data_IF_296172263871
#
_entry.id   IF_296172263871
#
_cell.length_a   1.000
_cell.length_b   1.000
_cell.length_c   1.000
_cell.angle_alpha   90.00
_cell.angle_beta   90.00
_cell.angle_gamma   90.00
#
_symmetry.space_group_name_H-M   'P 1'
#
loop_
_entity.id
_entity.type
_entity.pdbx_description
1 polymer ?
#
# COMPACT_ATOMS: atom_id res chain seq x y z
N UNK A 1 4.54 1.40 -0.81
CA UNK A 1 3.71 1.42 0.89
C UNK A 1 2.86 0.30 0.20
N UNK A 2 2.18 0.21 -1.27
CA UNK A 2 0.93 -0.82 -1.33
C UNK A 2 1.41 -2.13 -1.14
N UNK A 3 2.55 -2.07 -1.47
CA UNK A 3 3.61 -4.00 -1.63
C UNK A 3 3.93 -4.33 -0.05
N UNK A 4 4.24 -2.86 0.74
CA UNK A 4 4.66 -3.47 1.95
C UNK A 4 3.51 -3.68 3.17
N UNK A 5 2.53 -3.18 2.62
CA UNK A 5 1.39 -3.28 3.67
C UNK A 5 -0.01 -3.83 3.30
N UNK A 6 -0.14 -5.58 3.19
CA UNK A 6 -1.36 -5.97 2.85
C UNK A 6 -2.87 -5.09 3.07
N UNK A 7 -3.43 -5.27 1.81
CA UNK A 7 -4.74 -4.65 1.75
C UNK A 7 -4.94 -3.52 1.29
N UNK A 8 -3.78 -2.13 1.60
CA UNK A 8 -3.41 -1.18 1.68
C UNK A 8 -3.84 -0.51 -0.19
N UNK A 9 -3.96 -1.47 -1.31
CA UNK A 9 -4.07 -1.48 -2.07
C UNK A 9 -5.76 -1.31 -2.51
N UNK A 10 -6.31 -2.14 -1.78
CA UNK A 10 -7.70 -1.89 -1.81
C UNK A 10 -8.48 -0.48 -1.46
N UNK A 11 -7.59 -0.30 0.23
CA UNK A 11 -8.17 1.23 0.32
C UNK A 11 -7.57 2.24 -0.59
N UNK A 12 -6.59 2.26 -1.13
CA UNK A 12 -6.24 3.02 -2.31
C UNK A 12 -7.63 3.32 -3.48
N UNK A 13 -7.71 1.71 -3.97
CA UNK A 13 -8.75 2.05 -4.90
C UNK A 13 -10.12 2.37 -5.04
N UNK A 14 -10.42 2.38 -3.53
CA UNK A 14 -12.07 2.56 -2.96
C UNK A 14 -11.35 4.48 -2.82
N UNK A 15 -10.81 4.85 -2.42
CA UNK A 15 -10.43 6.21 -2.23
C UNK A 15 -10.15 7.15 -3.60
N UNK A 16 -10.06 6.47 -4.54
CA UNK A 16 -9.71 7.16 -5.84
C UNK A 16 -10.39 6.67 -6.68
N UNK A 17 -11.47 5.23 -7.08
CA UNK A 17 -12.36 5.06 -7.40
C UNK A 17 -13.62 5.63 -7.13
N UNK A 18 -14.34 5.47 -8.47
CA UNK A 18 -16.09 6.54 -8.70
C UNK A 18 -17.23 5.41 -7.88
N UNK A 19 -16.84 4.10 -7.76
CA UNK A 19 -17.37 3.15 -7.17
C UNK A 19 -17.08 2.72 -5.81
N UNK A 20 -17.83 3.86 -4.75
CA UNK A 20 -17.61 3.18 -3.35
C UNK A 20 -17.67 4.70 -2.50
N UNK A 21 -16.93 5.01 -1.64
CA UNK A 21 -16.77 5.99 -1.04
C UNK A 21 -16.07 7.09 -1.48
N UNK A 22 -16.31 8.21 -1.13
CA UNK A 22 -15.90 9.49 -1.80
C UNK A 22 -15.83 10.44 -0.85
N UNK A 23 -15.21 12.13 -1.22
CA UNK A 23 -14.66 12.67 -0.18
C UNK A 23 -15.57 13.96 -0.54
N UNK A 24 -16.69 14.37 0.49
CA UNK A 24 -17.34 15.60 0.82
C UNK A 24 -16.37 16.17 1.74
N UNK A 25 -17.08 17.65 1.43
CA UNK A 25 -17.32 19.03 2.22
C UNK A 25 -18.30 18.93 3.29
N UNK A 26 -18.65 18.67 4.41
CA UNK A 26 -19.83 18.94 5.13
C UNK A 26 -19.59 20.10 6.43
N UNK A 27 -20.57 20.25 6.69
CA UNK A 27 -21.12 21.57 7.60
C UNK A 27 -22.90 21.05 7.93
N UNK A 28 -23.02 20.66 9.52
CA UNK A 28 -24.52 21.00 10.09
C UNK A 28 -25.23 22.10 9.27
N UNK A 29 -25.96 22.41 9.12
CA UNK A 29 -26.82 23.68 8.79
C UNK A 29 -27.04 24.58 9.52
N UNK A 30 -27.62 23.65 11.08
CA UNK A 30 -27.50 24.51 12.39
C UNK A 30 -25.96 24.98 12.88
N UNK A 31 -24.88 24.68 12.03
CA UNK A 31 -23.02 24.83 12.18
C UNK A 31 -22.59 23.63 13.85
N UNK A 32 -21.42 23.90 13.47
CA UNK A 32 -20.91 23.26 15.01
C UNK A 32 -21.02 23.64 16.33
N UNK A 33 -21.98 22.37 17.13
CA UNK A 33 -23.07 23.02 18.25
C UNK A 33 -21.58 22.87 18.93
N UNK A 34 -21.07 24.15 19.98
CA UNK A 34 -20.66 24.02 21.16
C UNK A 34 -18.68 24.72 20.85
N UNK A 35 -18.12 24.35 22.00
CA UNK A 35 -16.32 24.18 21.07
C UNK A 35 -16.24 22.60 21.34
N UNK A 36 -16.35 22.35 19.21
CA UNK A 36 -15.78 21.28 19.16
C UNK A 36 -14.41 21.01 18.56
N UNK A 37 -13.95 19.87 19.00
CA UNK A 37 -12.84 19.45 18.16
C UNK A 37 -12.80 18.46 17.27
N UNK A 38 -11.56 18.76 16.66
CA UNK A 38 -11.62 17.51 15.92
C UNK A 38 -11.44 16.03 16.16
N UNK A 39 -10.84 15.94 17.68
CA UNK A 39 -10.87 14.83 17.76
C UNK A 39 -12.92 14.11 18.68
N UNK A 40 -13.39 15.70 19.19
CA UNK A 40 -14.82 15.30 19.49
C UNK A 40 -15.40 14.37 17.92
N UNK A 41 -15.02 15.07 16.71
CA UNK A 41 -15.67 15.03 15.78
C UNK A 41 -16.15 13.55 15.28
N UNK A 42 -14.97 12.96 15.25
CA UNK A 42 -14.70 11.47 14.92
C UNK A 42 -15.72 10.53 15.23
N UNK A 43 -16.05 10.91 16.65
CA UNK A 43 -17.05 9.54 17.21
C UNK A 43 -18.61 10.07 17.15
N UNK A 44 -18.84 11.36 16.29
CA UNK A 44 -20.38 12.12 15.74
C UNK A 44 -20.85 11.54 14.55
N UNK A 45 -20.13 10.89 13.97
CA UNK A 45 -20.84 10.12 12.80
C UNK A 45 -20.87 9.07 12.82
N UNK A 46 -21.93 7.63 12.00
CA UNK A 46 -22.24 6.66 12.17
C UNK A 46 -21.83 5.46 10.98
N UNK A 47 -21.68 6.22 10.31
CA UNK A 47 -21.92 5.47 8.27
C UNK A 47 -20.70 6.46 7.56
N UNK A 48 -19.82 7.14 8.24
CA UNK A 48 -19.06 7.99 7.84
C UNK A 48 -18.03 8.63 8.64
N UNK A 49 -16.78 9.02 7.83
CA UNK A 49 -14.74 9.06 8.48
C UNK A 49 -14.78 10.12 8.34
N UNK A 50 -14.57 11.53 9.31
CA UNK A 50 -13.80 12.94 9.55
C UNK A 50 -12.35 12.46 8.95
N UNK A 51 -11.81 13.03 7.96
CA UNK A 51 -10.70 12.55 7.32
C UNK A 51 -9.75 13.91 7.71
N UNK A 52 -10.32 15.55 7.74
CA UNK A 52 -9.88 16.45 8.13
C UNK A 52 -10.68 17.33 7.89
N UNK A 53 -9.88 18.77 8.13
CA UNK A 53 -10.86 20.09 8.37
C UNK A 53 -10.66 20.85 6.78
N UNK A 54 -11.65 21.64 6.37
CA UNK A 54 -11.26 22.54 5.06
C UNK A 54 -11.89 23.71 6.07
N UNK A 55 -11.06 25.16 6.07
CA UNK A 55 -11.03 25.74 6.94
C UNK A 55 -11.83 27.34 6.57
N UNK A 56 -11.64 28.15 6.81
CA UNK A 56 -12.48 29.60 6.13
C UNK A 56 -11.70 30.45 5.73
N UNK A 57 -10.51 29.74 5.78
CA UNK A 57 -9.29 30.36 5.10
C UNK A 57 -9.19 29.72 3.60
N UNK A 58 -10.07 28.68 2.75
CA UNK A 58 -9.69 27.93 2.10
C UNK A 58 -8.43 26.76 2.48
N UNK A 59 -8.15 26.72 3.41
CA UNK A 59 -6.88 25.70 4.11
C UNK A 59 -7.22 24.30 4.08
N UNK A 60 -6.54 23.01 3.50
CA UNK A 60 -6.97 21.88 3.63
C UNK A 60 -6.04 21.15 4.51
N UNK A 61 -6.30 20.81 5.67
CA UNK A 61 -5.69 20.14 6.85
C UNK A 61 -6.18 18.54 6.73
N UNK A 62 -5.54 17.78 6.26
CA UNK A 62 -5.68 16.38 6.66
C UNK A 62 -5.65 16.02 7.95
N UNK A 63 -6.07 15.04 8.59
CA UNK A 63 -5.68 14.37 9.88
C UNK A 63 -5.00 15.09 10.91
N UNK A 64 -5.94 16.25 11.02
CA UNK A 64 -5.02 17.47 12.43
C UNK A 64 -5.12 16.56 13.29
N UNK A 65 -4.89 17.55 14.43
CA UNK A 65 -4.50 17.30 15.48
C UNK A 65 -5.87 17.13 16.53
N UNK A 66 -6.10 16.07 17.34
CA UNK A 66 -7.48 15.75 17.97
C UNK A 66 -7.79 17.21 18.73
N UNK A 67 -6.95 17.94 19.16
CA UNK A 67 -7.29 18.76 20.21
C UNK A 67 -7.45 20.45 18.86
N UNK A 68 -7.49 19.81 17.99
CA UNK A 68 -7.42 21.36 16.80
C UNK A 68 -9.19 21.97 16.60
N UNK A 69 -9.48 23.26 17.31
CA UNK A 69 -10.56 23.41 17.09
C UNK A 69 -10.96 23.84 15.81
N UNK A 70 -12.92 23.17 15.71
CA UNK A 70 -13.27 23.40 14.76
C UNK A 70 -14.50 24.28 14.80
N UNK A 71 -13.97 25.89 13.92
CA UNK A 71 -14.56 27.12 13.58
C UNK A 71 -16.05 27.09 13.24
N UNK A 72 -16.64 28.11 13.47
CA UNK A 72 -18.31 27.85 12.68
C UNK A 72 -18.58 27.76 11.81
N UNK A 73 -17.29 27.98 10.94
CA UNK A 73 -17.44 28.21 9.35
C UNK A 73 -16.85 27.45 8.50
N UNK A 74 -16.11 26.82 9.60
CA UNK A 74 -15.15 25.39 9.11
C UNK A 74 -16.36 24.07 8.24
N UNK A 75 -15.20 23.06 7.55
CA UNK A 75 -16.07 22.34 6.85
C UNK A 75 -15.27 21.24 7.32
N UNK A 76 -15.82 19.72 7.66
CA UNK A 76 -15.64 18.90 7.65
C UNK A 76 -14.96 18.03 6.44
N UNK A 77 -14.09 17.55 6.41
CA UNK A 77 -13.78 16.85 4.55
C UNK A 77 -14.00 15.14 5.54
N UNK A 78 -15.34 14.92 5.28
CA UNK A 78 -15.85 13.16 5.07
C UNK A 78 -15.64 12.85 4.36
N UNK A 79 -15.42 11.57 4.60
CA UNK A 79 -15.31 10.18 3.61
C UNK A 79 -16.60 9.20 3.90
N UNK A 80 -17.53 9.32 2.95
CA UNK A 80 -18.60 8.38 3.29
C UNK A 80 -19.07 8.44 1.81
N UNK A 81 -20.14 7.18 1.59
CA UNK A 81 -20.72 6.98 0.40
C UNK A 81 -21.14 7.71 -0.42
N UNK A 82 -22.02 8.49 -0.01
CA UNK A 82 -23.04 9.22 -0.50
C UNK A 82 -23.27 10.48 0.17
N UNK A 83 -23.23 11.73 -0.21
CA UNK A 83 -23.79 13.40 0.58
C UNK A 83 -24.83 12.47 1.69
N UNK A 84 -25.91 12.25 1.04
CA UNK A 84 -26.77 11.90 1.87
C UNK A 84 -26.83 10.98 2.97
N UNK A 85 -25.74 10.48 2.96
CA UNK A 85 -25.36 9.28 4.36
C UNK A 85 -24.55 9.98 5.66
N UNK A 86 -24.73 10.81 5.29
CA UNK A 86 -23.85 12.23 6.16
C UNK A 86 -24.43 12.40 7.11
N UNK A 87 -24.58 12.02 8.38
CA UNK A 87 -25.15 12.22 9.59
C UNK A 87 -24.41 12.80 10.77
N UNK A 88 -24.34 14.30 10.74
CA UNK A 88 -24.25 14.77 11.95
C UNK A 88 -24.47 14.33 13.36
N UNK A 89 -24.48 14.08 14.69
CA UNK A 89 -25.12 14.04 16.31
C UNK A 89 -24.20 14.56 17.10
N UNK A 90 -24.98 15.72 17.53
CA UNK A 90 -24.74 16.57 18.48
C UNK A 90 -24.02 15.67 19.51
N UNK A 91 -24.06 14.13 20.14
CA UNK A 91 -23.47 13.37 20.87
C UNK A 91 -22.50 12.47 20.41
N UNK A 92 -21.67 11.56 21.01
CA UNK A 92 -20.87 10.71 20.41
C UNK A 92 -21.70 9.70 20.05
N UNK A 93 -22.00 8.98 18.84
CA UNK A 93 -22.84 7.51 18.63
C UNK A 93 -21.92 6.38 19.48
N UNK A 94 -20.81 6.47 18.99
CA UNK A 94 -20.07 5.27 19.97
C UNK A 94 -18.84 6.19 21.19
N UNK A 95 -19.20 5.50 22.38
CA UNK A 95 -17.96 5.70 23.14
C UNK A 95 -16.34 5.09 22.81
N UNK A 96 -15.16 5.33 22.17
CA UNK A 96 -14.05 4.67 22.03
C UNK A 96 -13.77 3.93 23.35
N UNK A 97 -13.18 2.20 23.02
CA UNK A 97 -13.71 1.32 24.10
C UNK A 97 -12.00 1.82 25.02
N UNK A 98 -11.88 1.87 25.88
CA UNK A 98 -11.15 1.95 27.23
C UNK A 98 -10.13 0.99 27.49
N UNK A 99 -10.75 -0.08 26.14
CA UNK A 99 -9.46 -1.53 26.64
C UNK A 99 -7.94 -0.79 26.03
N UNK A 100 -6.88 -0.94 26.59
CA UNK A 100 -5.82 -0.22 26.38
C UNK A 100 -5.79 -1.55 24.82
N UNK A 101 -5.59 -0.70 23.62
CA UNK A 101 -4.69 -0.84 22.57
C UNK A 101 -3.24 -1.21 22.92
N UNK A 102 -2.56 -2.37 22.92
CA UNK A 102 -1.09 -2.39 22.99
C UNK A 102 0.12 -1.48 22.17
N UNK A 103 0.35 -0.56 22.76
CA UNK A 103 1.16 0.66 22.62
C UNK A 103 2.41 -0.13 21.93
N UNK A 104 2.61 -0.75 21.90
CA UNK A 104 4.05 -2.07 21.58
C UNK A 104 4.35 -1.48 20.36
N UNK A 105 5.09 -0.62 19.97
CA UNK A 105 5.71 -0.61 18.73
C UNK A 105 6.06 -2.11 18.03
N UNK A 106 5.40 -2.29 17.37
CA UNK A 106 5.53 -3.67 16.72
C UNK A 106 6.47 -3.44 15.29
N UNK A 107 7.82 -3.91 16.01
CA UNK A 107 8.83 -3.90 15.08
C UNK A 107 8.92 -4.42 13.92
N UNK A 108 9.01 -4.07 12.71
CA UNK A 108 8.75 -4.64 10.91
C UNK A 108 9.55 -5.88 11.34
N UNK A 109 8.65 -6.93 10.90
CA UNK A 109 9.55 -7.92 10.65
C UNK A 109 10.70 -7.81 8.97
N UNK A 110 11.36 -8.48 8.78
CA UNK A 110 12.19 -8.48 7.88
C UNK A 110 11.27 -9.55 6.94
N UNK A 111 10.85 -8.65 5.36
CA UNK A 111 10.48 -9.52 4.40
C UNK A 111 10.97 -9.86 3.48
N UNK A 112 10.60 -11.33 2.71
CA UNK A 112 11.64 -11.81 1.55
C UNK A 112 10.90 -11.38 0.44
N UNK A 113 11.37 -10.27 -0.34
CA UNK A 113 10.91 -10.17 -2.04
C UNK A 113 11.24 -10.83 -3.19
N UNK A 114 10.67 -11.12 -3.93
CA UNK A 114 10.85 -11.98 -5.09
C UNK A 114 10.54 -10.56 -6.01
N UNK A 115 11.23 -10.47 -7.32
CA UNK A 115 11.42 -9.66 -8.53
C UNK A 115 11.68 -10.34 -9.61
N UNK A 116 10.71 -10.55 -10.21
CA UNK A 116 10.97 -11.46 -12.22
C UNK A 116 10.96 -10.33 -12.80
N UNK A 117 11.74 -10.64 -14.02
CA UNK A 117 12.10 -9.87 -15.18
C UNK A 117 12.97 -8.11 -14.81
N UNK A 118 13.87 -7.81 -15.55
CA UNK A 118 14.64 -7.33 -15.39
C UNK A 118 13.89 -5.45 -16.60
N UNK A 119 13.96 -4.77 -16.46
CA UNK A 119 13.77 -3.79 -17.47
C UNK A 119 14.21 -2.07 -16.95
N UNK A 120 14.13 -0.90 -18.33
CA UNK A 120 14.82 0.04 -18.29
C UNK A 120 14.36 0.54 -16.62
N UNK A 121 13.40 1.04 -15.96
CA UNK A 121 12.62 1.08 -14.59
C UNK A 121 13.28 0.31 -13.22
N UNK A 122 14.07 -0.71 -13.87
CA UNK A 122 14.12 -1.92 -12.76
C UNK A 122 15.07 -1.25 -11.84
N UNK A 123 15.79 -0.23 -11.87
CA UNK A 123 16.97 -0.34 -10.87
C UNK A 123 16.51 0.81 -9.66
N UNK A 124 15.46 1.87 -10.30
CA UNK A 124 14.46 2.96 -9.49
C UNK A 124 13.96 1.61 -8.78
N UNK A 125 12.87 1.09 -9.09
CA UNK A 125 12.29 0.47 -8.32
C UNK A 125 13.12 -0.38 -7.31
N UNK A 126 14.13 -1.17 -7.26
CA UNK A 126 14.75 -1.61 -6.55
C UNK A 126 15.66 -0.45 -5.54
N UNK A 127 15.75 0.48 -5.92
CA UNK A 127 16.03 1.61 -4.89
C UNK A 127 14.96 2.20 -4.41
N UNK A 128 13.65 2.12 -4.47
CA UNK A 128 12.50 2.24 -3.66
C UNK A 128 11.89 1.35 -2.62
N UNK A 129 12.01 0.12 -3.68
CA UNK A 129 11.93 -1.02 -2.35
C UNK A 129 13.28 -0.94 -1.41
N UNK A 130 14.23 -0.84 -1.72
CA UNK A 130 15.38 -1.30 -0.52
C UNK A 130 14.92 0.14 0.56
N UNK A 131 14.29 1.16 0.24
CA UNK A 131 14.29 2.45 1.17
C UNK A 131 12.87 2.06 2.10
N UNK A 132 11.97 0.84 1.27
CA UNK A 132 11.00 0.73 2.67
C UNK A 132 10.98 -0.88 3.13
N UNK A 133 11.82 -1.00 2.72
CA UNK A 133 11.99 -2.79 3.12
C UNK A 133 12.83 -2.66 4.44
N UNK A 134 12.33 -3.25 5.95
CA UNK A 134 13.05 -3.20 6.94
C UNK A 134 14.20 -3.75 6.93
N UNK A 135 15.08 -3.52 8.07
CA UNK A 135 16.31 -4.37 7.79
C UNK A 135 16.49 -5.87 8.24
N UNK A 136 17.31 -6.72 7.27
CA UNK A 136 17.70 -7.69 7.34
C UNK A 136 16.47 -8.23 6.13
N UNK A 137 15.88 -7.77 5.39
CA UNK A 137 15.14 -8.19 4.64
C UNK A 137 15.98 -8.70 3.59
N UNK A 138 15.09 -9.77 2.95
CA UNK A 138 15.78 -10.52 1.25
C UNK A 138 15.06 -9.39 0.03
N UNK A 139 16.16 -8.85 -1.24
CA UNK A 139 15.46 -8.87 -2.73
C UNK A 139 16.21 -9.84 -3.14
N UNK A 140 15.16 -10.45 -3.99
CA UNK A 140 15.52 -11.55 -4.76
C UNK A 140 15.38 -11.21 -6.48
N UNK A 141 16.06 -10.62 -7.00
CA UNK A 141 15.74 -10.37 -8.54
C UNK A 141 16.35 -11.55 -9.72
N UNK A 142 15.58 -12.32 -10.25
CA UNK A 142 15.29 -13.53 -10.69
C UNK A 142 15.40 -13.22 -12.83
N UNK A 143 15.86 -13.37 -13.53
CA UNK A 143 15.85 -12.36 -14.80
C UNK A 143 16.51 -13.65 -15.91
N UNK A 144 15.63 -13.89 -17.32
CA UNK A 144 16.15 -14.90 -18.16
C UNK A 144 17.40 -14.40 -18.87
N UNK A 145 18.11 -13.20 -18.98
CA UNK A 145 19.40 -12.96 -19.13
C UNK A 145 20.06 -11.95 -17.90
N UNK A 146 21.27 -11.95 -17.78
CA UNK A 146 22.47 -11.02 -16.72
C UNK A 146 22.52 -10.16 -17.87
N UNK A 147 22.36 -8.91 -17.30
CA UNK A 147 23.02 -7.74 -18.19
C UNK A 147 23.86 -6.58 -17.18
N UNK A 148 24.85 -6.63 -17.89
CA UNK A 148 25.72 -5.84 -16.93
C UNK A 148 25.36 -4.62 -16.29
N UNK A 149 24.49 -3.82 -16.61
CA UNK A 149 23.93 -2.75 -16.41
C UNK A 149 22.95 -3.36 -14.49
N UNK A 150 23.09 -4.89 -14.30
CA UNK A 150 22.66 -5.47 -13.24
C UNK A 150 23.41 -5.87 -12.19
N UNK A 151 24.48 -5.88 -12.69
CA UNK A 151 25.59 -5.92 -11.61
C UNK A 151 26.02 -4.21 -11.14
N UNK A 152 26.06 -3.84 -11.64
CA UNK A 152 26.81 -2.18 -11.28
C UNK A 152 25.43 -1.68 -10.36
N UNK A 153 23.90 -1.96 -10.44
CA UNK A 153 22.62 -1.69 -9.27
C UNK A 153 22.92 -2.44 -8.39
N UNK A 154 23.47 -3.58 -8.69
CA UNK A 154 22.95 -4.52 -7.17
C UNK A 154 24.38 -4.03 -6.40
N UNK A 155 25.69 -3.22 -6.69
CA UNK A 155 26.71 -3.33 -6.08
C UNK A 155 26.49 -1.59 -5.82
N UNK A 156 25.95 -0.74 -5.93
CA UNK A 156 25.51 0.49 -5.13
C UNK A 156 24.44 0.46 -4.80
N UNK A 157 23.28 -0.84 -4.73
CA UNK A 157 22.35 -0.74 -3.71
C UNK A 157 22.68 -1.39 -2.36
N UNK A 158 23.78 -2.06 -2.64
CA UNK A 158 24.33 -3.12 -1.56
C UNK A 158 25.10 -2.06 -0.84
N UNK A 159 25.96 -1.32 -1.12
CA UNK A 159 26.42 0.57 -0.63
C UNK A 159 25.49 1.23 0.19
N UNK A 160 24.39 1.43 -0.40
CA UNK A 160 23.22 2.45 -0.10
C UNK A 160 22.67 1.65 1.10
N UNK A 161 22.18 0.27 0.79
CA UNK A 161 21.11 -0.21 1.54
C UNK A 161 22.05 -1.43 2.51
N UNK A 162 23.28 -1.39 2.99
CA UNK A 162 23.83 -2.46 3.60
C UNK A 162 23.35 -3.34 4.56
N UNK A 163 21.67 -3.03 5.14
CA UNK A 163 21.01 -3.90 5.79
C UNK A 163 20.34 -4.61 5.12
N UNK A 164 20.25 -5.05 3.52
CA UNK A 164 19.58 -5.81 2.98
C UNK A 164 20.15 -6.64 1.95
N UNK A 165 19.59 -7.56 2.04
CA UNK A 165 20.79 -9.13 1.53
C UNK A 165 19.75 -8.50 0.13
N UNK A 166 20.76 -8.43 -1.10
CA UNK A 166 20.18 -8.20 -2.55
C UNK A 166 21.18 -9.38 -3.49
N UNK A 167 20.14 -10.41 -3.92
CA UNK A 167 20.90 -11.38 -4.70
C UNK A 167 20.01 -11.06 -6.51
N UNK A 168 20.86 -11.11 -7.11
CA UNK A 168 20.54 -11.44 -8.72
C UNK A 168 20.97 -12.84 -9.21
N UNK A 169 19.50 -13.30 -10.26
CA UNK A 169 19.84 -15.01 -10.33
C UNK A 169 19.51 -14.95 -11.69
N UNK A 170 19.49 -15.89 -12.93
CA UNK A 170 19.47 -15.95 -14.21
C UNK A 170 19.01 -17.46 -13.86
N UNK A 171 17.79 -17.50 -14.10
CA UNK A 171 16.64 -18.39 -14.42
C UNK A 171 15.59 -18.14 -15.67
N UNK A 172 15.51 -19.44 -16.15
CA UNK A 172 14.48 -19.03 -17.18
C UNK A 172 12.77 -19.11 -16.73
N UNK A 173 12.79 -17.61 -17.12
CA UNK A 173 11.20 -17.78 -16.27
C UNK A 173 10.47 -18.05 -17.13
N UNK A 174 10.47 -18.75 -17.66
CA UNK A 174 9.39 -19.36 -19.12
C UNK A 174 9.05 -20.85 -18.89
N UNK A 175 10.21 -21.73 -18.28
CA UNK A 175 10.42 -23.02 -17.62
C UNK A 175 9.33 -23.45 -16.40
N UNK A 176 8.70 -23.78 -15.99
CA UNK A 176 8.21 -24.08 -14.96
C UNK A 176 9.05 -24.99 -14.03
N UNK A 177 9.83 -25.51 -14.20
CA UNK A 177 10.56 -26.51 -13.57
C UNK A 177 11.50 -25.07 -12.69
N UNK A 178 12.32 -24.35 -13.51
CA UNK A 178 12.96 -23.09 -13.34
C UNK A 178 12.23 -22.38 -12.34
N UNK A 179 10.79 -21.90 -12.50
CA UNK A 179 10.14 -21.43 -11.66
C UNK A 179 9.81 -21.81 -10.09
N UNK A 180 9.44 -23.26 -10.61
CA UNK A 180 9.33 -23.60 -8.83
C UNK A 180 10.73 -23.96 -7.53
N UNK A 181 12.15 -24.01 -8.96
CA UNK A 181 13.11 -24.13 -7.94
C UNK A 181 13.23 -22.80 -7.27
N UNK A 182 12.70 -21.65 -7.33
CA UNK A 182 12.60 -20.50 -6.93
C UNK A 182 12.19 -20.90 -5.54
N UNK A 183 11.35 -21.44 -5.11
CA UNK A 183 10.28 -21.57 -3.81
C UNK A 183 9.42 -20.31 -3.56
N UNK A 184 8.84 -20.06 -5.05
CA UNK A 184 7.60 -18.88 -4.59
C UNK A 184 6.83 -18.74 -3.31
N UNK A 185 6.68 -19.59 -2.58
CA UNK A 185 5.94 -19.91 -1.69
C UNK A 185 6.90 -19.40 0.29
N UNK A 186 7.97 -18.93 -0.19
CA UNK A 186 8.75 -18.45 0.69
C UNK A 186 9.07 -16.95 0.60
N UNK A 187 8.69 -16.89 -0.24
CA UNK A 187 8.67 -15.15 -0.49
C UNK A 187 7.11 -14.40 0.29
N UNK A 188 7.38 -13.21 1.03
CA UNK A 188 6.16 -12.22 1.11
C UNK A 188 5.38 -11.40 0.25
N UNK A 189 5.91 -11.29 -0.72
CA UNK A 189 5.76 -10.18 -1.55
C UNK A 189 6.71 -11.08 -2.94
N UNK A 190 6.05 -11.37 -4.74
CA UNK A 190 6.48 -11.72 -5.95
C UNK A 190 6.24 -10.20 -6.71
N UNK A 191 6.87 -9.66 -7.51
CA UNK A 191 6.85 -8.90 -7.90
C UNK A 191 6.89 -9.04 -9.79
N UNK A 192 6.33 -8.83 -10.79
CA UNK A 192 6.22 -9.12 -11.76
C UNK A 192 6.58 -8.00 -12.41
N UNK A 193 7.85 -7.59 -13.48
CA UNK A 193 7.53 -6.79 -14.37
C UNK A 193 7.52 -7.30 -15.77
N UNK A 194 6.63 -6.28 -16.38
CA UNK A 194 6.74 -6.83 -18.21
C UNK A 194 7.96 -6.57 -18.66
N UNK A 195 8.66 -7.38 -19.81
CA UNK A 195 9.51 -7.59 -20.50
C UNK A 195 9.21 -6.19 -21.15
N UNK A 196 10.04 -5.54 -21.33
CA UNK A 196 10.28 -4.26 -22.38
C UNK A 196 10.46 -4.86 -23.91
N UNK A 197 10.48 -3.84 -24.99
CA UNK A 197 10.43 -4.42 -26.63
C UNK A 197 8.95 -5.14 -27.28
N UNK A 198 8.07 -5.62 -26.66
CA UNK A 198 6.81 -5.77 -27.78
C UNK A 198 5.62 -5.19 -27.42
N UNK A 199 4.52 -5.22 -27.52
CA UNK A 199 3.62 -4.77 -27.96
C UNK A 199 2.78 -4.87 -26.59
N UNK A 200 2.14 -3.83 -26.10
CA UNK A 200 0.80 -3.67 -24.70
C UNK A 200 0.16 -5.08 -24.30
N UNK A 201 -0.51 -6.07 -25.51
CA UNK A 201 -1.03 -6.75 -25.55
C UNK A 201 -0.25 -8.33 -24.74
N UNK A 202 1.44 -8.01 -25.60
CA UNK A 202 2.08 -9.49 -25.65
C UNK A 202 2.88 -9.63 -23.87
N UNK A 203 3.40 -7.83 -23.83
CA UNK A 203 3.50 -7.51 -22.57
C UNK A 203 2.23 -8.35 -21.53
N UNK A 204 0.96 -7.61 -21.78
CA UNK A 204 0.69 -7.90 -20.48
C UNK A 204 -0.11 -9.59 -20.75
N UNK A 205 -0.26 -10.22 -21.64
CA UNK A 205 0.06 -12.11 -22.10
C UNK A 205 1.10 -12.04 -21.47
N UNK A 206 1.96 -11.84 -21.53
CA UNK A 206 3.39 -12.41 -20.62
C UNK A 206 3.33 -12.41 -18.90
N UNK A 207 3.24 -11.60 -18.25
CA UNK A 207 2.31 -11.20 -17.04
C UNK A 207 1.74 -12.26 -16.91
N UNK A 208 0.37 -12.24 -17.17
CA UNK A 208 -0.59 -12.95 -16.93
C UNK A 208 -0.35 -14.33 -16.77
N UNK A 209 0.43 -14.63 -18.07
CA UNK A 209 0.95 -16.17 -18.43
C UNK A 209 1.76 -16.89 -17.01
N UNK A 210 2.87 -15.99 -16.79
CA UNK A 210 3.65 -15.81 -15.44
C UNK A 210 2.92 -16.28 -13.68
N UNK A 211 2.40 -15.22 -13.63
CA UNK A 211 1.25 -15.10 -12.76
C UNK A 211 0.47 -16.61 -12.88
N UNK A 212 0.37 -16.97 -13.60
CA UNK A 212 -1.01 -18.12 -13.66
C UNK A 212 -0.15 -19.27 -13.03
N UNK A 213 1.10 -19.36 -13.92
CA UNK A 213 2.55 -19.93 -13.62
C UNK A 213 2.94 -20.29 -11.93
N UNK A 214 2.80 -19.41 -11.62
CA UNK A 214 3.57 -19.39 -10.17
C UNK A 214 2.43 -19.36 -8.72
N UNK A 215 1.13 -19.16 -9.52
CA UNK A 215 -0.13 -19.05 -8.68
C UNK A 215 -0.36 -20.74 -8.63
N UNK A 216 -0.15 -21.75 -10.06
CA UNK A 216 -0.06 -23.17 -9.83
C UNK A 216 1.28 -23.94 -9.01
N UNK A 217 1.95 -23.03 -9.00
CA UNK A 217 2.86 -23.23 -7.80
C UNK A 217 3.08 -23.69 -6.84
N UNK A 218 2.22 -22.07 -6.40
CA UNK A 218 1.87 -22.12 -4.70
C UNK A 218 0.65 -23.06 -4.22
N UNK A 219 -0.43 -22.48 -5.04
CA UNK A 219 -1.38 -23.86 -4.47
C UNK A 219 -1.03 -25.70 -4.43
N UNK A 220 0.10 -25.92 -5.60
CA UNK A 220 0.50 -27.33 -5.54
C UNK A 220 1.60 -27.83 -4.23
N UNK A 221 2.46 -26.54 -3.69
CA UNK A 221 2.91 -26.16 -2.78
C UNK A 221 2.27 -26.39 -1.81
N UNK A 222 0.99 -25.34 -1.23
CA UNK A 222 -0.20 -25.32 -0.56
C UNK A 222 -0.55 -27.04 -0.10
N UNK A 223 -0.94 -26.87 -0.79
CA UNK A 223 -1.53 -28.74 -0.82
C UNK A 223 -0.70 -29.58 -0.22
N UNK A 224 0.42 -29.76 0.00
CA UNK A 224 1.36 -31.24 0.10
C UNK A 224 1.52 -30.81 1.78
N UNK A 225 1.01 -29.98 2.91
CA UNK A 225 0.87 -29.51 4.02
C UNK A 225 -0.52 -30.38 4.52
#
# INVERSE_FOLDING_TARGET
>A
LALSRNGLSIVYSDMVGFDGNEFYFYRPDDGWGGNLTFGDSINRFRSSTPMGVHNSKGEIILNPSKDMPIESDDELIIFAEDDSTIFYFEKPVFEPSTSKIPTSIIEPKSHRVALLNWTTKTAIILEKLCSYLPKGSELCVFVSNNLPEMELSKATLAEDYPDIEISMNEIDLNDLISLNEIEPQNFDSILILSPGGTTIEEMDAYVISLLIRIRQILIKNSGAK
#
